data_IF_838201957238
#
_entry.id   IF_838201957238
#
_cell.length_a   1.000
_cell.length_b   1.000
_cell.length_c   1.000
_cell.angle_alpha   90.00
_cell.angle_beta   90.00
_cell.angle_gamma   90.00
#
_symmetry.space_group_name_H-M   'P 1'
#
loop_
_entity.id
_entity.type
_entity.pdbx_description
1 polymer ?
#
# COMPACT_ATOMS: atom_id res chain seq x y z
N UNK A 1 -17.41 41.35 36.54
CA UNK A 1 -18.10 41.13 34.75
C UNK A 1 -17.13 41.47 33.71
N UNK A 2 -16.60 40.77 33.23
CA UNK A 2 -15.37 40.86 31.76
C UNK A 2 -16.41 40.47 30.86
N UNK A 3 -16.30 41.25 29.80
CA UNK A 3 -17.32 41.08 28.95
C UNK A 3 -16.91 39.91 28.03
N UNK A 4 -17.47 38.94 27.31
CA UNK A 4 -17.17 38.31 26.06
C UNK A 4 -17.48 38.75 24.78
N UNK A 5 -15.99 38.96 23.98
CA UNK A 5 -15.80 39.28 22.86
C UNK A 5 -16.82 38.77 21.88
N UNK A 6 -17.61 39.00 21.30
CA UNK A 6 -18.28 38.65 19.94
C UNK A 6 -18.09 37.71 19.37
N UNK A 7 -17.00 37.58 19.16
CA UNK A 7 -16.15 36.50 17.89
C UNK A 7 -15.31 35.23 18.45
N UNK A 8 -16.08 34.68 19.68
CA UNK A 8 -15.62 33.35 20.38
C UNK A 8 -16.33 32.56 19.19
N UNK A 9 -16.98 32.80 18.59
CA UNK A 9 -17.37 31.45 17.47
C UNK A 9 -16.26 31.81 15.95
N UNK A 10 -15.50 32.78 15.94
CA UNK A 10 -14.60 32.46 14.78
C UNK A 10 -13.53 32.13 14.88
N UNK A 11 -13.66 31.04 13.81
CA UNK A 11 -12.27 30.00 13.99
C UNK A 11 -10.57 30.98 14.10
N UNK A 12 -9.52 31.23 14.05
CA UNK A 12 -8.45 32.08 13.85
C UNK A 12 -8.12 31.57 12.87
N UNK A 13 -7.32 32.94 12.13
CA UNK A 13 -6.70 32.61 10.81
C UNK A 13 -6.01 31.43 10.85
N UNK A 14 -5.07 31.57 11.84
CA UNK A 14 -3.79 30.42 11.42
C UNK A 14 -3.96 29.20 12.06
N UNK A 15 -5.59 28.93 11.88
CA UNK A 15 -5.89 27.44 12.12
C UNK A 15 -7.00 27.10 10.98
N UNK A 16 -7.18 28.22 10.00
CA UNK A 16 -8.24 27.76 8.73
C UNK A 16 -7.40 26.45 7.92
N UNK A 17 -7.81 25.31 7.75
CA UNK A 17 -7.68 23.94 7.10
C UNK A 17 -8.72 24.04 5.82
N UNK A 18 -9.86 25.08 6.02
CA UNK A 18 -10.78 25.00 4.72
C UNK A 18 -10.53 24.69 3.37
N UNK A 19 -8.98 25.13 3.10
CA UNK A 19 -8.65 24.80 2.20
C UNK A 19 -7.39 23.99 1.86
N UNK A 20 -7.15 22.69 3.43
CA UNK A 20 -6.09 21.77 3.50
C UNK A 20 -6.74 20.37 2.67
N UNK A 21 -5.26 20.07 1.80
CA UNK A 21 -5.16 19.33 0.89
C UNK A 21 -4.24 17.61 1.57
N UNK A 22 -5.32 16.49 1.07
CA UNK A 22 -5.15 15.17 1.86
C UNK A 22 -3.60 15.24 1.39
N UNK A 23 -3.10 14.58 1.93
CA UNK A 23 -1.29 14.63 2.53
C UNK A 23 -0.81 13.59 1.63
N UNK A 24 0.24 13.45 1.09
CA UNK A 24 1.42 12.61 0.01
C UNK A 24 0.98 10.96 0.48
N UNK A 25 0.75 10.55 2.21
CA UNK A 25 0.06 9.62 2.10
C UNK A 25 -0.97 8.82 2.49
N UNK A 26 -1.83 9.94 2.30
CA UNK A 26 -3.77 9.40 2.27
C UNK A 26 -3.83 8.58 1.68
N UNK A 27 -4.28 7.52 1.59
CA UNK A 27 -4.87 6.14 1.43
C UNK A 27 -6.41 6.61 1.62
N UNK A 28 -7.28 6.37 0.87
CA UNK A 28 -8.61 6.37 1.06
C UNK A 28 -9.16 5.51 1.25
N UNK A 29 -10.38 5.99 1.71
CA UNK A 29 -11.41 4.46 2.33
C UNK A 29 -11.69 3.01 0.90
N UNK A 30 -11.47 2.09 1.60
CA UNK A 30 -12.16 1.36 0.50
C UNK A 30 -11.31 1.27 -0.90
N UNK A 31 -9.47 1.62 -0.23
CA UNK A 31 -8.35 1.84 -1.10
C UNK A 31 -7.68 -0.16 -0.82
N UNK A 32 -7.65 -0.75 -1.79
CA UNK A 32 -6.81 -1.64 -1.75
C UNK A 32 -5.30 -1.78 -1.41
N UNK A 33 -4.11 -1.35 -0.83
CA UNK A 33 -3.38 -1.35 -0.75
C UNK A 33 -2.39 -2.63 -0.82
N UNK A 34 -1.74 -2.45 -2.06
CA UNK A 34 -0.75 -3.93 -1.52
C UNK A 34 0.62 -3.63 -1.14
N UNK A 35 1.03 -4.64 -0.43
CA UNK A 35 2.73 -4.25 0.41
C UNK A 35 3.25 -5.30 0.13
N UNK A 36 4.51 -4.76 -0.17
CA UNK A 36 5.77 -5.75 -0.55
C UNK A 36 5.79 -7.14 0.48
N UNK A 37 5.59 -8.11 0.04
CA UNK A 37 5.70 -9.38 0.91
C UNK A 37 7.37 -9.69 1.04
N UNK A 38 7.79 -9.97 2.05
CA UNK A 38 9.33 -10.53 2.25
C UNK A 38 9.14 -11.79 1.54
N UNK A 39 10.12 -11.65 0.50
CA UNK A 39 11.11 -13.32 0.03
C UNK A 39 12.52 -13.47 0.93
N UNK A 40 12.73 -14.80 1.36
CA UNK A 40 13.29 -15.13 1.95
C UNK A 40 14.81 -15.02 0.72
N UNK A 41 16.14 -14.63 0.90
CA UNK A 41 16.78 -14.51 0.23
C UNK A 41 17.42 -15.11 -0.39
N UNK A 42 17.64 -17.02 0.01
CA UNK A 42 17.26 -18.30 -0.60
C UNK A 42 16.48 -18.44 -2.04
N UNK A 43 15.05 -17.86 -1.43
CA UNK A 43 14.15 -18.43 -2.57
C UNK A 43 14.46 -16.94 -3.47
N UNK A 44 14.40 -15.58 -3.17
CA UNK A 44 14.71 -14.52 -4.07
C UNK A 44 16.02 -14.92 -5.36
N UNK A 45 17.31 -15.93 -4.43
CA UNK A 45 18.37 -15.91 -5.18
C UNK A 45 18.27 -17.10 -6.66
N UNK A 46 17.26 -17.91 -5.96
CA UNK A 46 17.01 -19.23 -6.93
C UNK A 46 15.93 -18.72 -8.07
N UNK A 47 14.78 -17.58 -7.67
CA UNK A 47 14.22 -17.26 -8.86
C UNK A 47 14.58 -15.72 -9.83
N UNK A 48 15.71 -15.83 -9.19
CA UNK A 48 16.66 -14.29 -9.97
C UNK A 48 17.27 -15.48 -11.27
N UNK A 49 17.85 -16.38 -10.90
CA UNK A 49 18.44 -16.92 -11.72
C UNK A 49 17.59 -17.79 -13.04
N UNK A 50 16.83 -17.92 -12.25
CA UNK A 50 15.47 -18.78 -13.44
C UNK A 50 15.28 -18.00 -14.20
N UNK A 51 14.45 -16.73 -13.73
CA UNK A 51 13.96 -15.46 -14.28
C UNK A 51 14.67 -14.84 -15.46
N UNK A 52 16.05 -14.84 -15.41
CA UNK A 52 17.34 -14.50 -16.05
C UNK A 52 17.17 -15.59 -17.22
N UNK A 53 17.11 -16.83 -17.15
CA UNK A 53 17.37 -17.55 -17.65
C UNK A 53 16.44 -17.73 -18.61
N UNK A 54 15.16 -17.14 -18.16
CA UNK A 54 13.34 -17.65 -19.12
C UNK A 54 13.60 -15.99 -19.56
N UNK A 55 14.18 -14.56 -19.64
CA UNK A 55 13.98 -13.62 -20.25
C UNK A 55 12.85 -13.12 -19.45
N UNK A 56 12.48 -13.49 -18.69
CA UNK A 56 11.12 -12.63 -17.33
C UNK A 56 11.35 -11.97 -16.25
N UNK A 57 10.57 -11.29 -15.62
CA UNK A 57 10.81 -10.36 -14.47
C UNK A 57 11.02 -11.35 -13.24
N UNK A 58 11.35 -11.22 -11.87
CA UNK A 58 11.72 -12.36 -10.96
C UNK A 58 9.94 -12.09 -10.60
N UNK A 59 9.34 -11.11 -10.47
CA UNK A 59 8.03 -10.84 -10.21
C UNK A 59 6.73 -11.47 -10.17
N UNK A 60 7.14 -11.69 -11.70
CA UNK A 60 6.22 -12.46 -13.08
C UNK A 60 6.44 -13.72 -12.98
N UNK A 61 7.56 -14.34 -12.84
CA UNK A 61 7.97 -15.82 -12.50
C UNK A 61 7.40 -16.57 -10.82
N UNK A 62 7.85 -15.45 -10.29
CA UNK A 62 7.19 -15.43 -8.68
C UNK A 62 5.34 -15.83 -8.75
N UNK A 63 4.79 -14.65 -9.18
CA UNK A 63 3.12 -14.80 -9.63
C UNK A 63 2.82 -15.86 -10.08
N UNK A 64 3.51 -16.37 -11.41
CA UNK A 64 2.50 -17.44 -11.81
C UNK A 64 3.12 -18.68 -11.09
N UNK A 65 4.27 -18.97 -10.24
CA UNK A 65 4.69 -20.29 -9.14
C UNK A 65 3.70 -19.74 -8.35
N UNK A 66 3.53 -18.67 -7.71
CA UNK A 66 2.43 -18.88 -6.74
C UNK A 66 0.78 -19.24 -7.33
N UNK A 67 0.37 -18.90 -8.36
CA UNK A 67 -1.50 -19.20 -8.87
C UNK A 67 -1.02 -20.14 -9.03
N UNK A 68 -0.48 -20.90 -9.64
CA UNK A 68 -0.35 -22.38 -9.55
C UNK A 68 -0.07 -23.08 -8.47
N UNK A 69 0.39 -22.83 -7.55
CA UNK A 69 0.34 -23.74 -6.00
C UNK A 69 -0.65 -23.36 -5.38
N UNK A 70 -1.39 -22.03 -5.50
CA UNK A 70 -3.33 -21.75 -5.20
C UNK A 70 -4.18 -22.46 -5.77
N UNK A 71 -3.88 -22.82 -7.55
CA UNK A 71 -4.94 -23.73 -8.18
C UNK A 71 -4.90 -24.83 -7.78
N UNK A 72 -3.13 -25.69 -7.43
CA UNK A 72 -3.41 -26.84 -6.97
C UNK A 72 -4.12 -27.31 -5.70
N UNK A 73 -3.51 -26.24 -4.51
CA UNK A 73 -3.94 -26.23 -3.15
C UNK A 73 -5.69 -26.48 -3.40
N UNK A 74 -6.53 -25.43 -4.04
CA UNK A 74 -7.59 -25.26 -4.10
C UNK A 74 -7.97 -26.88 -4.98
N UNK A 75 -7.45 -27.39 -6.17
CA UNK A 75 -8.09 -28.33 -6.51
C UNK A 75 -7.94 -29.90 -5.35
N UNK A 76 -7.54 -30.16 -4.65
CA UNK A 76 -7.08 -30.97 -3.31
C UNK A 76 -8.31 -30.92 -2.50
N UNK A 77 -8.55 -29.71 -2.28
CA UNK A 77 -9.96 -29.51 -1.20
C UNK A 77 -11.37 -30.08 -1.63
#
# INVERSE_FOLDING_TARGET
>A
MTARHPNDDEMPAEIDFSNAKRGLHYVPDGANVSFPASIERGVWEYFSQKAESRGVGVSELLNDVLKRDIEISEALR
#
